data_IF_203112637576
#
_entry.id   IF_203112637576
#
_cell.length_a   1.000
_cell.length_b   1.000
_cell.length_c   1.000
_cell.angle_alpha   90.00
_cell.angle_beta   90.00
_cell.angle_gamma   90.00
#
_symmetry.space_group_name_H-M   'P 1'
#
loop_
_entity.id
_entity.type
_entity.pdbx_description
1 polymer ?
#
# COMPACT_ATOMS: atom_id res chain seq x y z
N UNK A 1 -12.74 2.51 4.22
CA UNK A 1 -11.42 3.20 3.44
C UNK A 1 -12.35 4.31 3.25
N UNK A 2 -13.23 4.47 1.53
CA UNK A 2 -14.15 5.21 1.33
C UNK A 2 -14.41 6.57 2.35
N UNK A 3 -15.32 6.21 3.30
CA UNK A 3 -15.70 7.43 4.31
C UNK A 3 -14.62 7.89 5.10
N UNK A 4 -13.46 7.19 5.14
CA UNK A 4 -12.37 7.88 5.87
C UNK A 4 -11.59 8.66 5.12
N UNK A 5 -11.41 8.70 3.47
CA UNK A 5 -11.10 9.47 2.14
C UNK A 5 -12.12 10.34 2.19
N UNK A 6 -13.00 10.65 1.84
CA UNK A 6 -14.41 11.58 1.81
C UNK A 6 -14.03 12.60 3.24
N UNK A 7 -13.78 12.34 4.51
CA UNK A 7 -13.62 13.14 5.44
C UNK A 7 -12.49 13.51 5.78
N UNK A 8 -11.50 13.46 5.00
CA UNK A 8 -10.46 13.95 5.94
C UNK A 8 -9.70 13.41 7.11
N UNK A 9 -10.48 11.76 7.33
CA UNK A 9 -10.65 11.21 9.16
C UNK A 9 -9.18 10.94 9.50
N UNK A 10 -8.71 10.66 10.89
CA UNK A 10 -7.82 10.11 11.05
C UNK A 10 -6.99 8.87 10.92
N UNK A 11 -5.77 9.09 10.00
CA UNK A 11 -4.92 8.18 9.23
C UNK A 11 -4.33 6.69 10.29
N UNK A 12 -4.75 7.24 11.50
CA UNK A 12 -4.62 6.06 12.70
C UNK A 12 -5.52 5.01 12.26
N UNK A 13 -7.10 5.34 11.85
CA UNK A 13 -8.28 4.78 11.86
C UNK A 13 -8.33 4.10 10.38
N UNK A 14 -7.17 4.72 9.06
CA UNK A 14 -7.44 3.79 8.27
C UNK A 14 -6.08 2.87 8.00
N UNK A 15 -5.03 2.54 8.90
CA UNK A 15 -4.02 1.59 9.07
C UNK A 15 -4.75 0.25 9.44
N UNK A 16 -5.77 0.22 9.94
CA UNK A 16 -6.54 -1.13 10.38
C UNK A 16 -6.57 -1.49 9.35
N UNK A 17 -7.70 -1.06 8.22
CA UNK A 17 -8.80 -1.18 7.29
C UNK A 17 -7.32 -1.33 6.56
N UNK A 18 -6.52 -0.95 6.01
CA UNK A 18 -5.35 -1.35 4.86
C UNK A 18 -5.10 -2.58 5.42
N UNK A 19 -4.53 -3.08 6.87
CA UNK A 19 -4.46 -4.26 7.32
C UNK A 19 -5.48 -5.44 6.89
N UNK A 20 -6.47 -5.18 7.31
CA UNK A 20 -7.71 -6.10 6.63
C UNK A 20 -7.92 -6.07 5.18
N UNK A 21 -7.78 -4.93 4.23
CA UNK A 21 -7.82 -5.52 2.66
C UNK A 21 -6.49 -6.01 2.68
N UNK A 22 -5.34 -6.28 2.60
CA UNK A 22 -4.78 -7.46 2.54
C UNK A 22 -4.98 -8.58 3.10
N UNK A 23 -5.40 -8.83 4.44
CA UNK A 23 -5.83 -9.90 5.18
C UNK A 23 -7.25 -10.83 4.37
N UNK A 24 -7.52 -9.89 3.19
CA UNK A 24 -8.63 -10.61 2.94
C UNK A 24 -8.07 -11.17 0.84
N UNK A 25 -6.86 -10.47 0.98
CA UNK A 25 -6.12 -10.93 -0.29
C UNK A 25 -5.39 -12.12 -0.49
N UNK A 26 -4.78 -12.49 0.79
CA UNK A 26 -3.92 -13.52 1.33
C UNK A 26 -4.87 -14.46 1.80
N UNK A 27 -6.22 -14.23 2.31
CA UNK A 27 -7.18 -15.47 2.81
C UNK A 27 -7.50 -16.33 1.24
N UNK A 28 -7.17 -15.76 0.33
CA UNK A 28 -7.77 -16.48 -1.05
C UNK A 28 -6.20 -17.60 -1.31
N UNK A 29 -5.37 -17.86 -0.38
CA UNK A 29 -4.25 -19.14 -0.89
C UNK A 29 -4.28 -19.89 0.60
N UNK A 30 -4.30 -21.14 0.51
CA UNK A 30 -3.86 -21.96 1.66
C UNK A 30 -2.47 -22.24 1.87
N UNK A 31 -1.76 -21.57 1.00
CA UNK A 31 0.08 -21.64 1.03
C UNK A 31 0.29 -21.21 2.25
N UNK A 32 0.23 -21.34 3.35
CA UNK A 32 0.59 -20.68 4.36
C UNK A 32 2.02 -19.66 4.39
N UNK A 33 3.12 -20.24 3.88
CA UNK A 33 4.26 -19.87 3.22
C UNK A 33 4.43 -19.09 2.41
N UNK A 34 3.39 -18.59 1.18
CA UNK A 34 2.84 -17.43 0.48
C UNK A 34 2.67 -16.31 1.41
N UNK A 35 1.26 -16.65 2.57
CA UNK A 35 1.15 -15.67 3.12
C UNK A 35 1.74 -14.74 4.32
N UNK A 36 2.62 -15.84 4.80
CA UNK A 36 4.05 -14.96 5.49
C UNK A 36 4.84 -14.53 4.87
N UNK A 37 5.43 -14.83 3.83
CA UNK A 37 6.17 -13.69 2.93
C UNK A 37 5.78 -12.56 2.29
N UNK A 38 4.62 -13.03 2.09
CA UNK A 38 3.80 -11.86 1.44
C UNK A 38 3.02 -10.51 2.72
N UNK A 39 3.00 -11.05 4.19
CA UNK A 39 3.01 -9.99 4.90
C UNK A 39 4.27 -9.67 5.23
N UNK A 40 5.37 -10.34 5.14
CA UNK A 40 6.56 -9.74 5.75
C UNK A 40 7.44 -8.55 4.90
N UNK A 41 7.15 -9.25 3.30
CA UNK A 41 7.53 -7.91 2.50
C UNK A 41 6.66 -6.86 2.25
N UNK A 42 5.12 -6.88 1.80
CA UNK A 42 4.21 -6.35 1.67
C UNK A 42 4.00 -5.57 2.80
N UNK A 43 3.94 -5.56 4.09
CA UNK A 43 3.30 -5.18 5.13
C UNK A 43 4.52 -4.85 5.98
N UNK A 44 5.63 -5.28 6.59
CA UNK A 44 6.64 -5.35 6.64
C UNK A 44 7.46 -4.64 6.50
N UNK A 45 8.27 -4.46 5.43
CA UNK A 45 9.01 -4.28 4.84
C UNK A 45 9.00 -2.81 4.14
N UNK A 46 7.70 -2.26 3.53
CA UNK A 46 6.77 -0.79 3.29
C UNK A 46 7.00 -0.84 4.59
N UNK A 47 6.22 -0.89 5.37
CA UNK A 47 5.88 -0.04 6.83
C UNK A 47 7.28 -0.07 7.63
N UNK A 48 8.63 -0.74 7.12
CA UNK A 48 9.43 -0.54 8.00
C UNK A 48 10.46 0.70 7.13
N UNK A 49 10.74 0.34 6.05
CA UNK A 49 11.50 1.21 5.08
C UNK A 49 10.50 2.58 5.34
N UNK A 50 9.39 2.87 5.02
CA UNK A 50 8.44 3.43 5.59
C UNK A 50 8.05 4.26 6.42
N UNK A 51 8.85 3.75 7.72
CA UNK A 51 7.57 4.27 9.12
C UNK A 51 8.12 5.34 9.71
N UNK A 52 9.29 6.66 9.24
CA UNK A 52 9.69 7.82 8.90
C UNK A 52 8.34 8.25 8.55
N UNK A 53 8.44 8.40 6.91
CA UNK A 53 7.53 9.46 6.14
C UNK A 53 6.24 8.37 5.50
N UNK A 54 5.66 7.28 6.23
CA UNK A 54 4.65 6.66 5.33
C UNK A 54 3.41 7.68 5.57
N UNK A 55 3.35 8.23 7.07
CA UNK A 55 2.09 9.46 7.02
C UNK A 55 2.05 10.40 6.27
N UNK A 56 3.73 10.67 5.30
CA UNK A 56 3.56 11.64 4.06
C UNK A 56 3.45 11.16 2.59
N UNK A 57 3.77 10.10 2.77
CA UNK A 57 3.90 9.50 1.50
C UNK A 57 2.74 9.41 0.15
N UNK A 58 1.00 9.35 1.34
CA UNK A 58 0.14 9.29 0.69
C UNK A 58 -0.47 9.87 1.80
N UNK A 59 -1.74 10.82 0.86
CA UNK A 59 -2.93 11.53 1.65
C UNK A 59 -3.95 10.13 1.57
N UNK A 60 -5.04 10.17 2.36
CA UNK A 60 -6.09 9.29 3.03
C UNK A 60 -7.04 8.66 1.87
N UNK A 61 -7.08 9.86 1.19
CA UNK A 61 -7.96 10.36 -0.70
C UNK A 61 -6.87 8.92 -1.58
N UNK A 62 -5.34 9.47 -1.71
CA UNK A 62 -4.35 7.98 -2.47
C UNK A 62 -4.45 6.99 -1.98
N UNK A 63 -4.15 6.30 -0.46
CA UNK A 63 -4.58 5.41 -0.07
C UNK A 63 -5.89 4.57 -0.69
N UNK A 64 -7.27 5.56 -0.33
CA UNK A 64 -8.37 4.52 -1.03
C UNK A 64 -8.06 4.62 -2.15
N UNK A 65 -8.16 5.30 -2.85
CA UNK A 65 -7.92 5.32 -4.42
C UNK A 65 -7.15 4.25 -5.49
N UNK A 66 -5.95 4.02 -4.76
CA UNK A 66 -5.10 3.01 -5.14
C UNK A 66 -5.62 1.49 -4.77
N UNK A 67 -6.31 1.65 -3.44
CA UNK A 67 -6.97 0.33 -3.42
C UNK A 67 -8.12 0.01 -4.03
N UNK A 68 -8.54 0.60 -4.19
CA UNK A 68 -9.98 1.26 -5.49
C UNK A 68 -10.01 -0.06 -6.65
N UNK A 69 -8.44 1.16 -7.34
CA UNK A 69 -7.69 0.53 -8.67
C UNK A 69 -8.02 -1.58 -8.42
N UNK A 70 -6.97 -1.70 -7.36
CA UNK A 70 -6.87 -3.18 -7.03
C UNK A 70 -8.52 -3.91 -6.88
N UNK A 71 -9.34 -3.08 -6.25
CA UNK A 71 -10.57 -4.20 -6.38
C UNK A 71 -11.05 -3.98 -7.58
N UNK A 72 -10.83 -3.01 -8.35
CA UNK A 72 -11.88 -2.90 -9.87
C UNK A 72 -11.30 -4.01 -10.70
N UNK A 73 -9.67 -4.20 -10.50
CA UNK A 73 -9.06 -5.17 -10.99
C UNK A 73 -9.39 -6.63 -10.99
N UNK A 74 -9.41 -7.03 -9.28
CA UNK A 74 -9.86 -8.13 -8.88
C UNK A 74 -11.24 -8.42 -9.41
N UNK A 75 -12.40 -7.46 -9.86
CA UNK A 75 -13.32 -8.19 -10.13
C UNK A 75 -13.47 -8.84 -11.64
N UNK A 76 -12.58 -8.60 -12.40
CA UNK A 76 -12.13 -9.09 -13.45
C UNK A 76 -11.86 -10.22 -13.99
N UNK A 77 -11.22 -10.61 -12.80
CA UNK A 77 -10.74 -12.35 -12.59
C UNK A 77 -9.62 -12.62 -13.78
N UNK A 78 -8.92 -11.42 -14.21
CA UNK A 78 -7.77 -11.63 -14.86
C UNK A 78 -6.50 -11.82 -14.16
N UNK A 79 -5.63 -13.12 -14.07
CA UNK A 79 -5.02 -13.46 -13.26
C UNK A 79 -3.52 -12.23 -13.94
N UNK A 80 -3.58 -12.09 -15.27
CA UNK A 80 -2.77 -11.56 -15.17
C UNK A 80 -2.56 -9.57 -15.29
N UNK A 81 -4.05 -9.22 -15.27
CA UNK A 81 -4.20 -7.70 -14.68
C UNK A 81 -4.07 -7.75 -13.56
N UNK A 82 -4.06 -8.56 -12.73
CA UNK A 82 -4.40 -8.74 -11.05
C UNK A 82 -2.54 -8.63 -10.99
N UNK A 83 -1.85 -9.43 -11.54
CA UNK A 83 -0.49 -9.38 -11.19
C UNK A 83 -0.02 -7.66 -11.44
N UNK A 84 -0.26 -7.34 -13.01
CA UNK A 84 0.30 -6.02 -12.78
C UNK A 84 -0.01 -5.09 -12.51
N UNK A 85 -1.15 -5.32 -11.80
CA UNK A 85 -1.99 -4.05 -11.01
C UNK A 85 -1.10 -4.30 -9.61
N UNK A 86 -1.29 -5.42 -8.87
CA UNK A 86 -0.63 -5.52 -7.85
C UNK A 86 1.16 -5.29 -7.88
N UNK A 87 2.00 -5.60 -9.15
CA UNK A 87 3.39 -5.41 -8.98
C UNK A 87 3.33 -3.45 -8.84
N UNK A 88 2.74 -3.12 -9.97
CA UNK A 88 2.85 -1.38 -10.18
C UNK A 88 2.02 -0.74 -8.61
N UNK A 89 1.07 -1.37 -8.27
CA UNK A 89 1.29 -0.86 -6.68
C UNK A 89 2.43 -0.77 -5.44
N UNK A 90 3.07 -1.61 -5.80
CA UNK A 90 4.31 -1.74 -5.27
C UNK A 90 5.34 -0.43 -5.57
N UNK A 91 5.57 -0.64 -6.72
CA UNK A 91 6.63 0.29 -7.65
C UNK A 91 6.44 1.59 -7.44
N UNK A 92 5.27 2.11 -7.42
CA UNK A 92 4.66 3.16 -7.05
C UNK A 92 4.77 4.15 -5.95
N UNK A 93 4.77 3.08 -4.63
CA UNK A 93 5.41 3.22 -3.14
C UNK A 93 6.83 3.36 -3.38
N UNK A 94 7.54 2.29 -3.94
CA UNK A 94 9.07 2.57 -4.36
C UNK A 94 9.24 4.17 -4.96
N UNK A 95 9.13 4.31 -6.13
CA UNK A 95 9.11 5.72 -6.63
C UNK A 95 8.60 7.21 -5.82
N UNK A 96 7.75 6.96 -4.86
CA UNK A 96 7.11 8.16 -3.81
C UNK A 96 8.32 8.06 -2.63
N UNK A 97 8.43 6.62 -2.56
CA UNK A 97 10.36 6.74 -1.47
C UNK A 97 10.97 7.38 -1.05
N UNK A 98 11.85 7.41 -3.29
CA UNK A 98 13.08 7.99 -2.88
C UNK A 98 12.86 8.97 -2.76
N UNK A 99 11.90 10.13 -2.86
CA UNK A 99 11.97 11.71 -2.65
C UNK A 99 12.73 11.39 -0.72
N UNK A 100 12.82 10.64 -0.23
CA UNK A 100 13.18 10.26 1.56
C UNK A 100 14.44 9.45 1.40
N UNK A 101 14.88 9.17 0.35
CA UNK A 101 15.63 8.23 -0.01
C UNK A 101 17.49 9.02 -0.68
N UNK A 102 17.00 10.20 -0.49
CA UNK A 102 18.14 11.20 -1.73
C UNK A 102 19.01 11.76 -0.06
N UNK A 103 20.44 11.38 -0.07
CA UNK A 103 21.48 12.22 1.04
C UNK A 103 20.98 14.14 0.47
N UNK A 104 20.57 14.40 1.70
CA UNK A 104 19.94 15.95 1.52
C UNK A 104 21.53 16.30 0.79
N UNK A 105 21.51 16.68 -0.46
CA UNK A 105 21.80 17.97 -1.17
C UNK A 105 21.38 19.24 -1.18
N UNK A 106 21.92 19.87 -0.06
CA UNK A 106 21.87 21.55 -0.52
C UNK A 106 20.71 22.19 -0.73
N UNK A 107 19.63 22.69 0.13
CA UNK A 107 18.87 23.37 0.29
C UNK A 107 18.36 23.93 1.98
N UNK A 108 19.37 24.48 2.48
CA UNK A 108 19.32 25.19 3.67
C UNK A 108 20.30 26.05 3.21
N UNK A 109 20.26 27.42 2.82
CA UNK A 109 20.00 28.88 2.83
C UNK A 109 19.86 29.64 2.31
#
# INVERSE_FOLDING_TARGET
>A
MKHLAENAENRDRLAPLDNEFHDVLFSKTDNSLIVELSRRSCRGVSKFLLFKYWRDIFTTAEIYERHKVIFDVLRTKDPVAIELCLREHYIDAGRRMMRYGVDGTAQDN
#
